data_IF_557062741769
#
_entry.id   IF_557062741769
#
_cell.length_a   1.000
_cell.length_b   1.000
_cell.length_c   1.000
_cell.angle_alpha   90.00
_cell.angle_beta   90.00
_cell.angle_gamma   90.00
#
_symmetry.space_group_name_H-M   'P 1'
#
loop_
_entity.id
_entity.type
_entity.pdbx_description
1 polymer ?
#
# COMPACT_ATOMS: atom_id res chain seq x y z
N UNK A 1 -3.50 -12.83 11.27
CA UNK A 1 -3.24 -11.53 10.48
C UNK A 1 -2.74 -11.47 9.11
N UNK A 2 -3.39 -10.85 8.08
CA UNK A 2 -3.20 -10.96 6.98
C UNK A 2 -2.02 -9.78 7.11
N UNK A 3 -1.72 -9.86 5.90
CA UNK A 3 -0.84 -9.06 4.81
C UNK A 3 -0.71 -8.65 3.41
N UNK A 4 -0.86 -7.68 3.44
CA UNK A 4 -0.69 -7.49 1.66
C UNK A 4 0.69 -6.24 1.58
N UNK A 5 1.78 -6.76 0.70
CA UNK A 5 2.62 -5.33 -0.04
C UNK A 5 2.45 -5.36 -1.10
N UNK A 6 2.82 -4.72 -1.29
CA UNK A 6 3.20 -3.39 -2.96
C UNK A 6 4.66 -3.06 -2.91
N UNK A 7 5.61 -3.22 -3.82
CA UNK A 7 6.72 -2.81 -4.87
C UNK A 7 6.24 -2.17 -5.81
N UNK A 8 6.01 -0.77 -5.47
CA UNK A 8 6.20 -0.17 -6.84
C UNK A 8 7.44 0.67 -6.79
N UNK A 9 7.98 0.46 -8.57
CA UNK A 9 9.25 1.25 -8.64
C UNK A 9 8.57 2.23 -9.92
N UNK A 10 9.14 3.38 -9.49
CA UNK A 10 8.47 4.73 -10.62
C UNK A 10 9.58 4.87 -11.53
N UNK A 11 9.60 5.71 -12.36
CA UNK A 11 10.45 6.48 -13.83
C UNK A 11 11.34 7.52 -13.00
N UNK A 12 10.63 7.98 -12.23
CA UNK A 12 11.12 9.17 -11.31
C UNK A 12 11.10 9.47 -9.55
N UNK A 13 11.90 9.76 -8.70
CA UNK A 13 11.54 10.28 -7.61
C UNK A 13 10.71 10.89 -7.50
N UNK A 14 10.12 12.00 -8.25
CA UNK A 14 9.07 13.32 -8.49
C UNK A 14 8.16 12.32 -8.51
N UNK A 15 7.81 11.51 -9.20
CA UNK A 15 6.69 10.54 -9.37
C UNK A 15 6.18 9.75 -8.39
N UNK A 16 7.20 8.61 -7.71
CA UNK A 16 7.18 8.43 -6.55
C UNK A 16 6.58 9.10 -5.51
N UNK A 17 6.90 10.47 -4.74
CA UNK A 17 6.51 11.53 -4.23
C UNK A 17 5.61 11.63 -4.34
N UNK A 18 4.61 11.48 -6.20
CA UNK A 18 3.27 12.78 -5.86
C UNK A 18 2.62 11.76 -5.45
N UNK A 19 2.75 10.06 -6.63
CA UNK A 19 1.97 8.87 -5.97
C UNK A 19 1.96 8.40 -4.16
N UNK A 20 2.94 8.79 -3.50
CA UNK A 20 2.92 8.45 -2.28
C UNK A 20 2.14 9.76 -1.18
N UNK A 21 1.76 10.92 -2.09
CA UNK A 21 1.19 12.47 -1.40
C UNK A 21 -0.63 11.87 -1.23
N UNK A 22 -0.70 11.18 -2.98
CA UNK A 22 -2.26 11.05 -3.04
C UNK A 22 -2.23 9.87 -2.40
N UNK A 23 -1.62 8.78 -2.14
CA UNK A 23 -2.26 7.76 -0.82
C UNK A 23 -2.15 8.42 0.40
N UNK A 24 -1.22 9.67 0.89
CA UNK A 24 -1.63 9.87 2.12
C UNK A 24 -2.87 10.85 2.48
N UNK A 25 -2.81 11.10 0.74
CA UNK A 25 -4.52 12.38 0.87
C UNK A 25 -6.38 10.76 1.00
N UNK A 26 -5.64 10.12 0.27
CA UNK A 26 -6.73 9.30 0.39
C UNK A 26 -7.64 8.13 0.86
N UNK A 27 -5.86 7.71 1.50
CA UNK A 27 -6.18 6.81 2.78
C UNK A 27 -6.50 7.34 4.36
N UNK A 28 -5.81 8.58 4.50
CA UNK A 28 -6.24 9.55 5.65
C UNK A 28 -8.24 9.51 5.88
N UNK A 29 -8.57 9.00 5.18
CA UNK A 29 -9.96 9.39 4.94
C UNK A 29 -10.95 7.42 4.39
N UNK A 30 -10.54 7.20 3.72
CA UNK A 30 -11.40 6.23 3.13
C UNK A 30 -10.69 5.25 4.47
N UNK A 31 -9.46 5.01 4.96
CA UNK A 31 -9.29 3.71 5.90
C UNK A 31 -10.01 3.63 7.15
N UNK A 32 -10.62 5.13 7.35
CA UNK A 32 -11.70 5.33 8.47
C UNK A 32 -13.00 4.28 8.70
N UNK A 33 -13.16 4.02 7.22
CA UNK A 33 -14.46 2.97 7.55
C UNK A 33 -13.78 1.44 7.32
N UNK A 34 -12.54 1.35 7.36
CA UNK A 34 -12.47 -0.19 7.43
C UNK A 34 -11.56 0.18 8.77
N UNK A 35 -11.81 -0.37 9.94
CA UNK A 35 -11.70 -0.75 11.18
C UNK A 35 -10.64 -2.32 11.33
N UNK A 36 -9.05 -2.09 12.16
CA UNK A 36 -8.19 -3.28 12.57
C UNK A 36 -7.33 -3.54 11.11
N UNK A 37 -7.13 -2.30 10.05
CA UNK A 37 -6.83 -2.39 9.06
C UNK A 37 -5.30 -1.22 9.59
N UNK A 38 -4.10 -1.45 9.36
CA UNK A 38 -2.83 -0.69 9.47
C UNK A 38 -2.11 -0.26 7.96
N UNK A 39 -1.34 0.89 7.77
CA UNK A 39 -1.06 1.19 6.38
C UNK A 39 0.19 1.96 6.82
N UNK A 40 1.32 1.02 6.38
CA UNK A 40 2.73 1.51 6.55
C UNK A 40 3.21 1.92 4.85
N UNK A 41 3.93 3.16 4.69
CA UNK A 41 4.89 3.45 3.18
C UNK A 41 6.24 3.38 3.58
N UNK A 42 7.09 2.82 3.19
CA UNK A 42 8.63 2.73 3.23
C UNK A 42 9.37 3.32 2.46
N UNK A 43 10.18 3.89 1.79
CA UNK A 43 11.58 4.57 1.09
C UNK A 43 12.47 4.41 1.62
N UNK A 44 13.59 4.12 0.61
CA UNK A 44 15.28 3.98 1.48
C UNK A 44 15.81 5.21 0.29
N UNK A 45 16.56 5.75 1.05
CA UNK A 45 17.41 7.00 0.17
C UNK A 45 18.35 6.51 -0.75
N UNK A 46 18.47 5.10 -0.47
CA UNK A 46 19.48 4.81 -1.81
C UNK A 46 18.19 4.21 -3.54
N UNK A 47 17.13 4.16 -3.00
CA UNK A 47 16.30 4.18 -3.96
C UNK A 47 14.72 4.66 -3.79
N UNK A 48 15.21 5.99 -3.67
CA UNK A 48 14.08 6.71 -2.96
C UNK A 48 12.82 6.67 -4.72
N UNK A 49 13.21 6.02 -5.89
CA UNK A 49 11.95 6.19 -6.78
C UNK A 49 11.11 4.82 -6.61
N UNK A 50 11.50 3.80 -5.00
CA UNK A 50 10.39 2.84 -4.82
C UNK A 50 10.04 2.77 -3.55
N UNK A 51 8.78 2.39 -4.27
CA UNK A 51 7.86 2.70 -2.62
C UNK A 51 7.37 0.98 -2.04
N UNK A 52 7.34 1.43 -1.01
CA UNK A 52 6.86 -0.22 -0.69
C UNK A 52 5.95 0.34 0.79
N UNK A 53 4.69 -0.07 0.60
CA UNK A 53 2.95 -0.65 0.92
C UNK A 53 3.14 -1.76 1.12
N UNK A 54 3.20 -1.49 3.26
CA UNK A 54 2.44 -3.00 4.34
C UNK A 54 1.33 -2.47 4.57
N UNK A 55 0.34 -3.17 3.93
CA UNK A 55 -0.80 -3.50 4.59
C UNK A 55 -1.01 -4.43 5.23
N UNK A 56 -1.44 -4.44 7.10
CA UNK A 56 -2.02 -5.76 7.70
C UNK A 56 -3.70 -5.67 8.28
N UNK A 57 -4.31 -6.94 7.79
CA UNK A 57 -5.79 -6.85 7.88
C UNK A 57 -5.70 -7.83 9.37
N UNK A 58 -6.70 -7.52 9.84
CA UNK A 58 -7.30 -8.28 11.29
C UNK A 58 -7.76 -9.45 10.15
N UNK A 59 -8.38 -9.54 9.10
CA UNK A 59 -9.44 -10.54 9.09
C UNK A 59 -9.72 -10.23 7.46
N UNK A 60 -10.20 -11.73 6.74
CA UNK A 60 -10.51 -11.59 5.43
C UNK A 60 -10.76 -10.20 4.51
N UNK A 61 -12.45 -10.51 5.28
CA UNK A 61 -13.18 -9.11 5.02
C UNK A 61 -12.54 -8.09 5.22
N UNK A 62 -12.56 -7.41 6.27
CA UNK A 62 -11.30 -5.97 6.02
C UNK A 62 -10.19 -6.20 4.51
N UNK A 63 -9.65 -7.34 4.63
CA UNK A 63 -8.69 -7.68 3.19
C UNK A 63 -9.07 -7.04 1.88
N UNK A 64 -10.78 -7.73 1.91
CA UNK A 64 -11.32 -7.61 0.70
C UNK A 64 -12.17 -5.99 0.34
N UNK A 65 -12.22 -5.55 1.23
CA UNK A 65 -12.74 -4.47 1.29
C UNK A 65 -11.55 -3.41 1.07
N UNK A 66 -10.55 -3.14 1.68
CA UNK A 66 -9.09 -2.24 1.26
C UNK A 66 -8.93 -2.99 -0.27
N UNK A 67 -9.30 -4.24 -0.60
CA UNK A 67 -8.80 -4.25 -1.94
C UNK A 67 -9.95 -3.89 -3.23
N UNK A 68 -11.04 -3.56 -2.59
CA UNK A 68 -11.80 -3.14 -3.20
C UNK A 68 -11.50 -1.43 -3.37
N UNK A 69 -11.59 -1.05 -2.40
CA UNK A 69 -11.25 0.77 -1.67
C UNK A 69 -9.69 1.25 -3.34
N UNK A 70 -8.70 0.39 -3.04
CA UNK A 70 -7.90 0.61 -3.82
C UNK A 70 -8.32 0.29 -5.97
N UNK A 71 -8.82 -0.71 -5.55
CA UNK A 71 -9.20 -1.09 -7.03
C UNK A 71 -10.14 0.49 -7.53
N UNK A 72 -11.28 0.48 -6.62
CA UNK A 72 -11.64 2.11 -7.13
C UNK A 72 -11.23 3.57 -6.98
N UNK A 73 -10.29 3.43 -6.18
CA UNK A 73 -9.55 5.20 -5.68
C UNK A 73 -8.03 5.19 -5.82
N UNK A 74 -7.63 4.20 -6.23
CA UNK A 74 -5.98 4.23 -6.43
C UNK A 74 -5.35 3.69 -7.92
N UNK A 75 -5.76 2.63 -8.72
CA UNK A 75 -5.34 1.90 -9.41
C UNK A 75 -5.71 2.97 -11.11
N UNK A 76 -6.49 3.90 -10.87
CA UNK A 76 -6.38 5.21 -11.72
C UNK A 76 -5.08 6.03 -11.87
N UNK A 77 -4.23 6.00 -11.03
CA UNK A 77 -3.10 6.92 -10.12
C UNK A 77 -1.80 5.79 -11.10
N UNK A 78 -2.09 4.29 -10.65
CA UNK A 78 -1.09 4.02 -11.17
C UNK A 78 -1.06 3.32 -12.17
N UNK A 79 -2.50 3.27 -13.03
CA UNK A 79 -2.26 3.47 -14.52
C UNK A 79 -1.55 4.55 -15.31
N UNK A 80 -1.85 6.14 -14.81
CA UNK A 80 -1.12 7.08 -14.93
C UNK A 80 0.10 7.04 -14.92
N UNK A 81 0.61 7.01 -13.65
CA UNK A 81 2.27 6.85 -13.69
C UNK A 81 3.20 5.97 -13.86
N UNK A 82 1.97 4.78 -14.16
CA UNK A 82 3.05 3.08 -14.92
C UNK A 82 3.87 3.24 -14.05
N UNK A 83 4.16 2.61 -12.87
CA UNK A 83 5.69 1.86 -12.18
C UNK A 83 4.88 0.68 -12.40
N UNK A 84 6.20 0.08 -12.21
CA UNK A 84 6.19 -1.53 -12.17
C UNK A 84 6.01 -2.04 -10.89
N UNK A 85 4.74 -2.40 -10.50
CA UNK A 85 3.90 -3.15 -9.42
C UNK A 85 4.62 -4.53 -9.35
N UNK A 86 4.81 -5.06 -7.74
CA UNK A 86 5.13 -6.63 -7.68
C UNK A 86 4.10 -7.00 -5.97
N UNK A 87 3.26 -7.58 -5.97
CA UNK A 87 2.78 -7.54 -4.99
C UNK A 87 2.63 -9.18 -4.25
N UNK A 88 2.73 -9.30 -2.72
CA UNK A 88 2.63 -10.53 -2.18
C UNK A 88 1.48 -10.31 -1.27
N UNK A 89 0.75 -11.63 -1.19
CA UNK A 89 -0.21 -11.37 0.05
C UNK A 89 0.31 -12.73 0.33
N UNK A 90 0.24 -12.62 2.56
CA UNK A 90 0.30 -14.06 3.16
C UNK A 90 -0.69 -13.63 4.31
N UNK A 91 -0.48 -14.37 4.84
CA UNK A 91 -0.55 -14.92 6.74
C UNK A 91 0.59 -14.57 7.63
N UNK A 92 0.16 -14.01 8.68
CA UNK A 92 1.56 -14.35 9.60
C UNK A 92 1.78 -15.67 9.99
N UNK A 93 2.94 -15.94 9.70
CA UNK A 93 3.47 -17.38 10.40
C UNK A 93 4.15 -17.32 11.82
N UNK A 94 4.69 -16.21 11.97
CA UNK A 94 5.80 -16.05 13.12
C UNK A 94 5.17 -14.83 13.25
N UNK A 95 5.37 -14.21 14.98
CA UNK A 95 5.47 -13.42 15.79
C UNK A 95 6.19 -13.78 16.83
N UNK A 96 7.35 -12.59 16.86
CA UNK A 96 8.49 -12.20 18.45
C UNK A 96 8.03 -10.85 18.88
N UNK A 97 7.73 -10.51 20.08
CA UNK A 97 7.63 -9.18 20.83
C UNK A 97 8.84 -9.48 21.80
N UNK A 98 9.48 -8.50 21.43
CA UNK A 98 11.00 -8.50 22.68
C UNK A 98 10.81 -7.41 23.97
#
# INVERSE_FOLDING_TARGET
>A
MLCKIFIRTFPSTEECELFESILQTRWSILIKDVPGVTFDAYRTKQTPNISTVVWQFHDAESKKKIEKLIDDNIKKFTATLSPKTMSFSGERTLHFKS
#
